data_IF_715398112612
#
_entry.id   IF_715398112612
#
_cell.length_a   1.000
_cell.length_b   1.000
_cell.length_c   1.000
_cell.angle_alpha   90.00
_cell.angle_beta   90.00
_cell.angle_gamma   90.00
#
_symmetry.space_group_name_H-M   'P 1'
#
loop_
_entity.id
_entity.type
_entity.pdbx_description
1 polymer ?
#
# COMPACT_ATOMS: atom_id res chain seq x y z
N UNK A 1 -11.66 29.89 1.77
CA UNK A 1 -12.35 29.08 2.90
C UNK A 1 -13.43 27.82 2.16
N UNK A 2 -13.98 28.35 1.58
CA UNK A 2 -15.20 26.92 0.76
C UNK A 2 -14.47 26.88 -0.37
N UNK A 3 -13.63 27.53 -1.70
CA UNK A 3 -13.06 27.20 -2.31
C UNK A 3 -11.66 26.43 -2.08
N UNK A 4 -11.26 26.47 -1.00
CA UNK A 4 -10.34 25.31 -0.58
C UNK A 4 -10.68 24.10 -0.23
N UNK A 5 -11.82 24.20 0.58
CA UNK A 5 -12.25 22.66 1.55
C UNK A 5 -13.05 21.91 -0.34
N UNK A 6 -13.59 22.85 -1.48
CA UNK A 6 -14.55 21.92 -2.29
C UNK A 6 -13.27 21.44 -3.34
N UNK A 7 -11.81 22.14 -3.40
CA UNK A 7 -10.28 21.69 -4.22
C UNK A 7 -10.05 20.46 -3.39
N UNK A 8 -10.09 20.28 -1.71
CA UNK A 8 -9.61 19.58 -1.35
C UNK A 8 -10.70 18.17 -1.44
N UNK A 9 -11.93 18.47 -1.48
CA UNK A 9 -13.04 17.38 -1.45
C UNK A 9 -12.62 16.88 -3.33
N UNK A 10 -12.06 17.30 -4.33
CA UNK A 10 -12.02 17.21 -5.47
C UNK A 10 -11.17 15.81 -5.97
N UNK A 11 -9.79 16.75 -4.86
CA UNK A 11 -8.53 15.82 -4.82
C UNK A 11 -8.60 14.49 -4.01
N UNK A 12 -9.53 14.52 -3.06
CA UNK A 12 -9.39 13.25 -2.17
C UNK A 12 -10.71 12.29 -3.32
N UNK A 13 -11.46 12.94 -3.76
CA UNK A 13 -12.24 11.69 -4.73
C UNK A 13 -11.70 10.90 -5.30
N UNK A 14 -10.55 12.28 -6.29
CA UNK A 14 -9.85 11.73 -7.34
C UNK A 14 -8.98 10.81 -6.69
N UNK A 15 -8.19 10.55 -5.80
CA UNK A 15 -7.06 9.92 -5.51
C UNK A 15 -8.09 8.61 -4.50
N UNK A 16 -9.34 8.30 -4.03
CA UNK A 16 -9.89 7.30 -3.78
C UNK A 16 -10.21 6.40 -4.91
N UNK A 17 -11.02 7.64 -6.36
CA UNK A 17 -10.92 6.26 -7.41
C UNK A 17 -9.50 6.04 -8.03
N UNK A 18 -8.64 6.39 -7.78
CA UNK A 18 -6.95 6.10 -8.36
C UNK A 18 -6.98 4.67 -7.96
N UNK A 19 -7.21 4.85 -6.35
CA UNK A 19 -6.75 3.41 -5.36
C UNK A 19 -7.36 2.72 -5.72
N UNK A 20 -8.92 3.11 -6.27
CA UNK A 20 -9.72 1.90 -6.37
C UNK A 20 -9.48 1.07 -7.23
N UNK A 21 -8.74 2.14 -8.50
CA UNK A 21 -8.68 1.07 -9.86
C UNK A 21 -7.16 0.71 -9.49
N UNK A 22 -6.45 0.91 -8.91
CA UNK A 22 -5.68 0.19 -8.25
C UNK A 22 -5.00 -1.53 -7.78
N UNK A 23 -6.44 -1.33 -6.74
CA UNK A 23 -7.09 -2.21 -6.24
C UNK A 23 -7.75 -3.58 -7.38
N UNK A 24 -8.50 -2.90 -7.79
CA UNK A 24 -9.33 -3.38 -9.14
C UNK A 24 -8.15 -4.05 -10.59
N UNK A 25 -7.04 -3.58 -11.03
CA UNK A 25 -6.52 -3.79 -12.21
C UNK A 25 -5.01 -4.85 -10.99
N UNK A 26 -5.38 -5.23 -9.87
CA UNK A 26 -4.41 -6.20 -9.06
C UNK A 26 -2.77 -5.66 -8.75
N UNK A 27 -2.70 -4.25 -9.22
CA UNK A 27 -1.39 -3.82 -8.87
C UNK A 27 -0.78 -4.04 -7.49
N UNK A 28 -1.64 -4.35 -6.14
CA UNK A 28 -1.33 -5.14 -4.98
C UNK A 28 -1.06 -6.54 -5.04
N UNK A 29 -1.55 -7.29 -5.92
CA UNK A 29 -1.13 -8.86 -5.60
C UNK A 29 0.50 -9.45 -5.41
N UNK A 30 1.34 -8.31 -5.82
CA UNK A 30 2.27 -8.57 -5.15
C UNK A 30 2.74 -8.66 -3.76
N UNK A 31 1.45 -7.83 -3.08
CA UNK A 31 2.10 -7.60 -1.14
C UNK A 31 1.00 -8.54 -0.84
N UNK A 32 2.55 -9.27 -0.02
CA UNK A 32 2.22 -10.54 0.56
C UNK A 32 1.90 -11.68 0.14
N UNK A 33 2.95 -11.69 -0.94
CA UNK A 33 3.21 -12.72 -1.63
C UNK A 33 4.60 -13.06 -2.23
N UNK A 34 5.60 -12.12 -1.34
CA UNK A 34 6.81 -12.03 -1.79
C UNK A 34 7.50 -13.15 -0.64
N UNK A 35 8.89 -13.76 -1.71
CA UNK A 35 9.79 -14.77 -0.71
C UNK A 35 10.26 -14.47 0.33
N UNK A 36 9.81 -14.79 1.58
CA UNK A 36 9.58 -13.96 3.26
C UNK A 36 8.49 -13.77 3.46
N UNK A 37 7.58 -14.06 3.46
CA UNK A 37 6.02 -13.39 3.66
C UNK A 37 5.34 -14.84 4.00
N UNK A 38 4.98 -15.27 5.38
CA UNK A 38 4.98 -16.13 6.12
C UNK A 38 3.48 -16.25 6.24
N UNK A 39 2.97 -17.41 5.46
CA UNK A 39 1.57 -17.73 5.53
C UNK A 39 1.41 -18.67 5.90
N UNK A 40 0.49 -19.01 7.08
CA UNK A 40 0.62 -20.53 7.63
C UNK A 40 -1.07 -20.79 7.82
N UNK A 41 -1.42 -21.75 7.11
CA UNK A 41 -2.91 -22.06 6.78
C UNK A 41 -3.01 -23.37 7.46
N UNK A 42 -4.23 -23.61 8.79
CA UNK A 42 -3.84 -25.21 9.17
C UNK A 42 -5.20 -25.47 8.13
N UNK A 43 -4.85 -26.74 8.28
CA UNK A 43 -5.47 -28.35 7.43
C UNK A 43 -6.49 -28.32 7.32
N UNK A 44 -7.19 -27.81 8.58
CA UNK A 44 -8.82 -28.03 8.35
C UNK A 44 -9.61 -26.52 8.20
N UNK A 45 -8.58 -25.81 7.94
CA UNK A 45 -9.34 -24.08 7.00
C UNK A 45 -9.48 -23.44 8.42
N UNK A 46 -9.56 -23.63 9.54
CA UNK A 46 -9.76 -23.36 10.99
C UNK A 46 -8.85 -21.86 11.72
N UNK A 47 -7.95 -22.05 11.27
CA UNK A 47 -6.79 -20.37 11.24
C UNK A 47 -5.87 -20.65 10.14
N UNK A 48 -6.15 -18.99 9.60
CA UNK A 48 -5.13 -18.33 8.77
C UNK A 48 -4.29 -17.92 9.36
N UNK A 49 -3.32 -17.73 9.17
CA UNK A 49 -1.97 -16.65 10.01
C UNK A 49 -1.43 -15.69 8.83
N UNK A 50 -1.21 -14.59 8.28
CA UNK A 50 -0.65 -14.10 7.32
C UNK A 50 0.48 -13.25 7.77
N UNK A 51 1.39 -13.27 7.81
CA UNK A 51 2.20 -12.51 8.06
C UNK A 51 3.76 -12.01 7.08
N UNK A 52 3.24 -10.96 6.98
CA UNK A 52 3.70 -10.15 5.23
C UNK A 52 4.90 -8.96 6.01
N UNK A 53 5.80 -10.05 6.75
CA UNK A 53 7.31 -9.52 6.95
C UNK A 53 8.31 -8.68 5.47
N UNK A 54 8.54 -9.85 4.57
CA UNK A 54 9.02 -9.38 3.11
C UNK A 54 8.39 -8.08 2.89
N UNK A 55 7.14 -8.12 2.37
CA UNK A 55 6.16 -7.00 2.10
C UNK A 55 6.51 -6.24 2.93
N UNK A 56 6.12 -5.59 3.87
CA UNK A 56 6.48 -4.45 4.61
C UNK A 56 7.50 -3.70 4.85
N UNK A 57 8.91 -4.83 5.21
CA UNK A 57 10.18 -4.36 4.86
C UNK A 57 10.68 -3.63 3.43
N UNK A 58 10.05 -4.20 2.33
CA UNK A 58 10.28 -3.42 0.69
C UNK A 58 9.63 -2.06 0.95
N UNK A 59 8.24 -2.24 1.32
CA UNK A 59 7.51 -0.54 1.74
C UNK A 59 8.27 0.07 2.19
N UNK A 60 8.91 -0.32 3.96
CA UNK A 60 9.75 0.09 4.51
C UNK A 60 11.02 1.02 3.59
N UNK A 61 11.81 0.70 3.42
CA UNK A 61 12.73 0.73 2.20
C UNK A 61 12.65 1.86 1.10
N UNK A 62 11.05 1.33 0.66
CA UNK A 62 11.06 2.25 -0.92
C UNK A 62 10.71 3.67 -0.13
N UNK A 63 9.61 3.80 1.27
CA UNK A 63 9.02 4.92 1.77
C UNK A 63 10.56 6.08 2.23
N UNK A 64 11.44 5.32 3.07
CA UNK A 64 12.58 6.11 3.67
C UNK A 64 13.18 6.39 2.66
N UNK A 65 13.92 5.62 1.25
CA UNK A 65 14.53 6.02 0.44
C UNK A 65 14.05 7.23 -0.42
N UNK A 66 12.74 6.90 -0.85
CA UNK A 66 11.40 8.44 -1.52
C UNK A 66 12.09 9.39 -0.87
N UNK A 67 11.47 9.64 0.61
CA UNK A 67 12.01 10.62 1.47
C UNK A 67 13.01 11.09 1.01
N UNK A 68 13.98 10.06 1.67
CA UNK A 68 15.86 10.77 1.49
C UNK A 68 16.22 11.35 -0.09
N UNK A 69 15.01 10.90 -0.79
CA UNK A 69 15.88 11.40 -2.21
C UNK A 69 14.55 12.91 -2.61
N UNK A 70 13.89 13.14 -1.70
CA UNK A 70 12.55 14.27 -2.19
C UNK A 70 13.80 15.23 -0.98
N UNK A 71 14.55 15.05 0.18
CA UNK A 71 15.06 15.49 0.95
C UNK A 71 16.34 16.29 0.50
N UNK A 72 16.71 15.42 -0.55
CA UNK A 72 18.04 15.75 -1.20
C UNK A 72 17.89 16.80 -2.48
N UNK A 73 17.05 16.86 -3.19
CA UNK A 73 16.32 17.33 -4.70
C UNK A 73 15.73 18.54 -4.11
N UNK A 74 15.01 18.93 -2.98
CA UNK A 74 14.23 19.91 -2.79
C UNK A 74 15.38 20.72 -1.31
#
# INVERSE_FOLDING_TARGET
MTREVGLVLIVAGAAIAALGLLVVSGAFGWFGSLPGDIRYERGDGSVRVYVPLASILVVSVAVSLAVTLLRRLF
#
